data_IF_926879197034
#
_entry.id   IF_926879197034
#
_cell.length_a   1.000
_cell.length_b   1.000
_cell.length_c   1.000
_cell.angle_alpha   90.00
_cell.angle_beta   90.00
_cell.angle_gamma   90.00
#
_symmetry.space_group_name_H-M   'P 1'
#
loop_
_entity.id
_entity.type
_entity.pdbx_description
1 polymer ?
#
# COMPACT_ATOMS: atom_id res chain seq x y z
N UNK A 1 10.38 5.35 15.22
CA UNK A 1 9.29 5.94 14.51
C UNK A 1 9.25 4.33 13.37
N UNK A 2 9.56 4.01 13.33
CA UNK A 2 9.14 2.30 12.77
C UNK A 2 9.12 1.03 13.51
N UNK A 3 9.50 0.86 14.93
CA UNK A 3 9.65 0.21 16.09
C UNK A 3 8.39 -0.62 16.27
N UNK A 4 7.03 -0.43 15.80
CA UNK A 4 5.90 -1.51 15.84
C UNK A 4 5.95 -2.10 14.24
N UNK A 5 6.65 -2.19 13.54
CA UNK A 5 6.66 -2.86 11.88
C UNK A 5 8.29 -4.10 12.00
N UNK A 6 7.12 -5.22 11.78
CA UNK A 6 8.47 -6.55 11.61
C UNK A 6 9.17 -6.54 10.72
N UNK A 7 9.80 -5.77 9.73
CA UNK A 7 10.65 -5.85 9.04
C UNK A 7 11.15 -4.28 9.00
N UNK A 8 12.18 -4.44 8.28
CA UNK A 8 13.30 -2.74 8.32
C UNK A 8 12.57 -1.81 7.08
N UNK A 9 12.46 -0.28 7.66
CA UNK A 9 12.30 0.25 6.81
C UNK A 9 12.95 1.21 6.30
N UNK A 10 13.44 1.88 5.06
CA UNK A 10 14.09 3.15 4.90
C UNK A 10 14.40 2.94 3.22
N UNK A 11 14.87 4.00 2.81
CA UNK A 11 15.06 4.01 1.77
C UNK A 11 16.08 3.58 0.57
N UNK A 12 17.13 2.78 1.36
CA UNK A 12 18.06 1.40 0.74
C UNK A 12 17.26 0.47 0.11
N UNK A 13 16.28 0.35 0.05
CA UNK A 13 15.21 -0.98 -0.01
C UNK A 13 14.63 -0.49 -1.27
N UNK A 14 14.49 0.68 -1.70
CA UNK A 14 13.95 1.01 -2.74
C UNK A 14 14.47 0.53 -4.38
N UNK A 15 15.44 0.36 -4.56
CA UNK A 15 15.77 -0.61 -5.69
C UNK A 15 15.97 -2.65 -5.26
N UNK A 16 15.84 -2.67 -4.44
CA UNK A 16 15.12 -3.65 -4.12
C UNK A 16 14.40 -5.21 -5.01
N UNK A 17 14.21 -6.27 -5.62
CA UNK A 17 13.75 -7.04 -6.45
C UNK A 17 13.35 -8.56 -6.03
N UNK A 18 11.99 -8.52 -5.54
CA UNK A 18 11.53 -9.45 -5.29
C UNK A 18 11.40 -10.89 -6.37
N UNK A 19 11.84 -11.67 -6.38
CA UNK A 19 12.46 -13.05 -7.70
C UNK A 19 11.19 -14.09 -7.05
N UNK A 20 10.19 -14.53 -8.60
CA UNK A 20 9.66 -15.28 -8.36
C UNK A 20 9.47 -16.49 -7.56
N UNK A 21 10.82 -17.10 -7.23
CA UNK A 21 11.28 -17.88 -6.14
C UNK A 21 10.78 -17.52 -4.74
N UNK A 22 11.15 -16.43 -4.38
CA UNK A 22 11.47 -15.51 -3.24
C UNK A 22 10.08 -15.06 -3.09
N UNK A 23 8.94 -14.98 -3.77
CA UNK A 23 7.80 -13.80 -3.51
C UNK A 23 7.36 -14.85 -2.54
N UNK A 24 6.32 -14.50 -1.91
CA UNK A 24 5.25 -15.12 -1.01
C UNK A 24 3.85 -15.39 -1.39
N UNK A 25 3.48 -13.88 -1.75
CA UNK A 25 2.23 -13.55 -2.81
C UNK A 25 2.69 -12.11 -3.84
N UNK A 26 1.70 -12.61 -4.70
CA UNK A 26 1.37 -11.29 -5.52
C UNK A 26 0.57 -10.57 -5.57
N UNK A 27 0.74 -9.57 -5.24
CA UNK A 27 -0.76 -8.55 -5.39
C UNK A 27 -0.73 -7.65 -6.62
N UNK A 28 -1.93 -8.04 -7.46
CA UNK A 28 -2.10 -7.57 -8.78
C UNK A 28 -0.97 -8.19 -9.73
N UNK A 29 -0.46 -7.53 -10.20
CA UNK A 29 0.74 -8.28 -11.66
C UNK A 29 -0.14 -8.22 -12.75
N UNK A 30 0.13 -8.47 -13.83
CA UNK A 30 -0.33 -8.60 -15.55
C UNK A 30 -1.25 -9.26 -15.72
N UNK A 31 -1.67 -10.34 -14.69
CA UNK A 31 -2.98 -11.68 -14.66
C UNK A 31 -3.96 -10.94 -14.25
N UNK A 32 -3.83 -10.41 -13.12
CA UNK A 32 -5.01 -10.15 -12.68
C UNK A 32 -5.73 -8.36 -12.81
N UNK A 33 -7.36 -8.68 -13.16
CA UNK A 33 -7.62 -6.98 -14.06
C UNK A 33 -7.71 -6.23 -13.09
N UNK A 34 -8.09 -6.56 -11.20
CA UNK A 34 -8.93 -5.36 -10.80
C UNK A 34 -7.57 -5.31 -9.36
N UNK A 35 -7.02 -4.31 -10.05
CA UNK A 35 -6.17 -3.60 -8.87
C UNK A 35 -6.34 -2.05 -8.55
N UNK A 36 -5.94 -1.33 -8.24
CA UNK A 36 -5.89 -0.09 -7.82
C UNK A 36 -4.92 0.61 -6.56
N UNK A 37 -4.47 1.86 -6.92
CA UNK A 37 -4.35 2.20 -5.36
C UNK A 37 -5.24 4.04 -5.71
N UNK A 38 -5.60 4.38 -4.83
CA UNK A 38 -6.59 6.01 -4.96
C UNK A 38 -6.54 6.64 -3.47
N UNK A 39 -5.75 7.87 -3.67
CA UNK A 39 -5.99 9.04 -2.88
C UNK A 39 -7.21 9.07 -3.12
N UNK A 40 -8.03 9.71 -1.86
CA UNK A 40 -9.46 10.90 -1.92
C UNK A 40 -9.31 11.28 -0.57
N UNK A 41 -9.10 13.37 -1.13
CA UNK A 41 -9.36 14.18 -0.02
C UNK A 41 -11.38 13.71 0.69
N UNK A 42 -10.96 14.25 2.12
CA UNK A 42 -12.42 14.22 3.02
C UNK A 42 -12.37 14.80 3.54
N UNK A 43 -13.61 15.39 4.18
CA UNK A 43 -14.21 16.19 5.07
C UNK A 43 -13.12 15.89 6.08
N UNK A 44 -13.18 16.28 7.39
CA UNK A 44 -12.33 15.92 8.74
C UNK A 44 -13.44 14.95 9.62
N UNK A 45 -14.63 15.55 9.55
CA UNK A 45 -15.70 14.47 9.69
C UNK A 45 -15.49 13.27 9.33
N UNK A 46 -15.53 12.84 8.12
CA UNK A 46 -15.49 11.87 7.33
C UNK A 46 -14.33 10.57 7.73
N UNK A 47 -12.97 11.12 8.25
CA UNK A 47 -12.23 10.17 8.53
C UNK A 47 -11.80 10.15 9.82
N UNK A 48 -11.04 8.92 9.74
CA UNK A 48 -10.66 8.37 11.55
C UNK A 48 -9.18 8.57 10.90
N UNK A 49 -8.27 9.28 12.38
CA UNK A 49 -7.23 9.61 12.11
C UNK A 49 -6.57 8.13 12.66
N UNK A 50 -5.37 7.49 11.76
CA UNK A 50 -4.76 6.25 12.05
C UNK A 50 -5.89 5.18 11.87
N UNK A 51 -7.02 4.87 11.46
CA UNK A 51 -7.39 4.01 10.73
C UNK A 51 -7.16 3.17 9.89
N UNK A 52 -6.96 2.27 9.89
CA UNK A 52 -6.76 0.92 8.82
C UNK A 52 -7.73 -0.05 9.34
N UNK A 53 -8.01 -0.70 8.26
CA UNK A 53 -8.97 -1.63 7.43
C UNK A 53 -8.33 -2.62 6.47
N UNK A 54 -8.66 -3.77 6.85
CA UNK A 54 -8.49 -5.17 5.72
C UNK A 54 -10.11 -5.91 5.18
N UNK A 55 -10.28 -5.43 3.85
CA UNK A 55 -11.51 -5.99 3.40
C UNK A 55 -11.17 -6.97 2.68
N UNK A 56 -11.59 -7.98 2.93
CA UNK A 56 -10.89 -9.49 2.54
C UNK A 56 -10.08 -10.45 3.14
N UNK A 57 -9.54 -11.36 2.27
CA UNK A 57 -8.56 -12.54 3.34
C UNK A 57 -7.05 -11.06 3.76
N UNK A 58 -6.83 -11.56 4.64
CA UNK A 58 -5.19 -11.14 5.04
C UNK A 58 -4.36 -12.00 4.69
N UNK A 59 -2.60 -11.41 4.27
CA UNK A 59 -1.32 -12.03 3.77
C UNK A 59 -1.38 -14.10 4.17
N UNK A 60 -1.55 -13.87 5.56
CA UNK A 60 -1.70 -15.17 6.51
C UNK A 60 -2.74 -16.28 5.92
N UNK A 61 -3.64 -15.79 5.39
CA UNK A 61 -4.48 -16.51 5.03
C UNK A 61 -4.35 -16.80 3.31
N UNK A 62 -3.83 -15.73 2.43
CA UNK A 62 -3.77 -16.59 1.00
C UNK A 62 -2.38 -17.67 0.96
N UNK A 63 -2.90 -18.28 0.18
CA UNK A 63 -1.57 -19.54 -0.58
C UNK A 63 -0.50 -18.44 -0.50
N UNK A 64 0.89 -19.60 -0.46
CA UNK A 64 2.12 -19.23 -1.64
C UNK A 64 2.14 -19.19 -2.56
N UNK A 65 2.59 -18.53 -3.66
CA UNK A 65 2.97 -18.07 -4.96
C UNK A 65 1.78 -17.63 -5.50
N UNK A 66 0.42 -17.58 -4.92
CA UNK A 66 -0.52 -16.87 -5.35
C UNK A 66 -0.35 -15.71 -5.83
N UNK A 67 -1.61 -15.28 -6.67
CA UNK A 67 -1.88 -13.84 -7.45
C UNK A 67 -3.30 -13.58 -6.53
N UNK A 68 -3.86 -12.12 -5.97
CA UNK A 68 -4.25 -11.80 -5.91
C UNK A 68 -5.00 -10.57 -5.99
N UNK A 69 -6.27 -9.99 -6.16
CA UNK A 69 -6.32 -8.55 -6.34
C UNK A 69 -6.23 -7.53 -5.25
N UNK A 70 -6.01 -6.41 -5.30
CA UNK A 70 -5.45 -5.81 -4.16
C UNK A 70 -6.04 -4.05 -4.73
N UNK A 71 -6.73 -3.19 -3.25
CA UNK A 71 -7.34 -2.17 -3.66
C UNK A 71 -6.85 -1.04 -2.56
N UNK A 72 -5.72 -0.15 -2.72
CA UNK A 72 -5.02 0.72 -1.60
C UNK A 72 -6.09 1.67 -1.55
N UNK A 73 -6.95 1.89 -0.99
CA UNK A 73 -7.42 3.47 -0.41
C UNK A 73 -7.27 3.82 0.34
N UNK A 74 -6.58 5.29 0.20
CA UNK A 74 -6.18 6.27 1.43
C UNK A 74 -7.06 7.45 1.28
N UNK A 75 -7.83 7.66 2.30
CA UNK A 75 -8.43 8.93 2.55
C UNK A 75 -7.89 9.88 3.53
N UNK A 76 -7.82 11.24 3.09
CA UNK A 76 -6.88 12.02 3.74
C UNK A 76 -7.58 13.19 4.08
N UNK A 77 -7.46 13.78 5.25
CA UNK A 77 -8.17 15.23 5.65
C UNK A 77 -6.77 15.86 6.37
N UNK A 78 -6.77 17.43 5.81
CA UNK A 78 -6.13 18.45 6.25
C UNK A 78 -6.08 19.75 5.76
N UNK A 79 -6.13 20.65 6.60
CA UNK A 79 -6.02 22.07 6.24
C UNK A 79 -5.04 22.75 5.11
N UNK A 80 -4.16 22.14 4.56
CA UNK A 80 -3.26 22.43 3.44
C UNK A 80 -3.46 20.92 2.58
N UNK A 81 -4.26 20.67 2.56
CA UNK A 81 -4.46 18.89 2.06
C UNK A 81 -6.01 19.29 0.51
N UNK A 82 -5.66 19.60 -0.26
CA UNK A 82 -6.55 20.06 -1.82
C UNK A 82 -6.73 18.42 -2.33
N UNK A 83 -7.99 18.63 -3.45
CA UNK A 83 -8.19 17.02 -4.02
C UNK A 83 -7.17 17.52 -5.19
N UNK A 84 -6.55 18.42 -5.67
CA UNK A 84 -5.53 18.60 -7.18
C UNK A 84 -3.92 17.66 -6.32
N UNK A 85 -4.40 17.62 -4.90
CA UNK A 85 -3.17 17.19 -4.50
C UNK A 85 -2.74 15.34 -4.34
N UNK A 86 -4.50 14.72 -4.71
CA UNK A 86 -4.56 13.63 -4.44
C UNK A 86 -3.77 12.92 -5.35
N UNK A 87 -3.17 13.11 -6.68
CA UNK A 87 -2.34 12.74 -7.50
C UNK A 87 -0.97 12.96 -6.97
N UNK A 88 -0.06 13.29 -6.37
CA UNK A 88 0.90 13.85 -5.68
C UNK A 88 1.51 13.08 -5.06
N UNK A 89 0.21 13.07 -3.68
CA UNK A 89 0.52 11.96 -2.51
C UNK A 89 0.09 10.81 -3.30
N UNK A 90 -1.04 10.16 -3.98
CA UNK A 90 -0.90 8.79 -4.86
C UNK A 90 0.00 8.08 -5.38
N UNK A 91 1.05 9.28 -6.13
CA UNK A 91 2.33 8.49 -6.98
C UNK A 91 3.44 8.44 -5.71
N UNK A 92 3.23 8.94 -4.41
CA UNK A 92 3.91 8.35 -3.16
C UNK A 92 3.94 6.70 -2.65
N UNK A 93 2.88 6.54 -3.01
CA UNK A 93 2.25 5.12 -2.25
C UNK A 93 3.57 4.15 -3.21
N UNK A 94 3.96 4.41 -4.32
CA UNK A 94 4.99 3.18 -5.12
C UNK A 94 5.93 3.65 -4.47
N UNK A 95 6.55 4.77 -4.05
CA UNK A 95 8.45 4.94 -2.95
C UNK A 95 8.00 4.44 -1.40
N UNK A 96 6.85 4.18 -1.17
CA UNK A 96 6.14 4.57 0.39
C UNK A 96 6.23 3.12 0.80
N UNK A 97 5.99 2.20 -0.46
CA UNK A 97 5.91 0.41 -1.17
C UNK A 97 7.37 0.29 -0.45
N UNK A 98 8.09 0.59 -1.69
CA UNK A 98 9.40 0.01 -1.94
C UNK A 98 10.86 0.33 -0.82
N UNK A 99 9.97 0.74 0.03
CA UNK A 99 11.08 1.53 1.28
C UNK A 99 10.67 0.52 2.07
N UNK A 100 10.09 -0.63 2.17
CA UNK A 100 10.04 -1.65 3.05
C UNK A 100 10.73 -3.31 2.73
N UNK A 101 11.71 -3.55 3.27
CA UNK A 101 12.23 -4.88 3.30
C UNK A 101 11.72 -5.59 2.50
N UNK A 102 11.50 -6.27 1.27
CA UNK A 102 11.09 -7.63 0.99
C UNK A 102 9.70 -7.25 0.39
N UNK A 103 9.28 -5.73 0.24
CA UNK A 103 7.93 -5.47 -0.53
C UNK A 103 7.59 -5.65 -1.69
#
# INVERSE_FOLDING_TARGET
MFDDIPVDVGVIYEGERVRKPDMHVEFGGTDISDKFELVKVKDPSQVEDGKVNIIGPDIKDLPESSSSPLGILIEVSGKQVEEDLEGVIERRIHHYCNYIDQL
#
